data_IF_862848743744
#
_entry.id   IF_862848743744
#
_cell.length_a   1.000
_cell.length_b   1.000
_cell.length_c   1.000
_cell.angle_alpha   90.00
_cell.angle_beta   90.00
_cell.angle_gamma   90.00
#
_symmetry.space_group_name_H-M   'P 1'
#
loop_
_entity.id
_entity.type
_entity.pdbx_description
1 polymer ?
#
# COMPACT_ATOMS: atom_id res chain seq x y z
N UNK A 1 -10.41 -9.61 -4.16
CA UNK A 1 -9.24 -9.11 -3.31
C UNK A 1 -8.70 -9.35 -4.22
N UNK A 2 -8.97 -11.37 -5.20
CA UNK A 2 -8.02 -12.00 -6.77
C UNK A 2 -7.66 -11.10 -7.34
N UNK A 3 -8.32 -9.83 -7.72
CA UNK A 3 -8.30 -8.61 -8.64
C UNK A 3 -7.26 -8.09 -8.58
N UNK A 4 -7.08 -7.51 -7.36
CA UNK A 4 -6.12 -6.30 -6.64
C UNK A 4 -4.60 -7.46 -6.61
N UNK A 5 -4.65 -8.88 -6.21
CA UNK A 5 -3.50 -9.84 -6.54
C UNK A 5 -3.15 -10.05 -7.47
N UNK A 6 -3.90 -10.17 -8.52
CA UNK A 6 -3.55 -10.37 -10.01
C UNK A 6 -2.60 -8.24 -10.38
N UNK A 7 -3.73 -7.63 -10.07
CA UNK A 7 -3.18 -6.44 -10.09
C UNK A 7 -1.82 -6.03 -9.77
N UNK A 8 -1.59 -6.24 -8.34
CA UNK A 8 -0.43 -6.32 -7.88
C UNK A 8 0.65 -7.25 -8.50
N UNK A 9 0.17 -8.24 -8.65
CA UNK A 9 1.39 -9.16 -9.63
C UNK A 9 1.86 -8.60 -10.82
N UNK A 10 1.13 -8.23 -11.68
CA UNK A 10 1.87 -7.80 -13.08
C UNK A 10 1.78 -6.12 -12.72
N UNK A 11 1.65 -5.55 -12.01
CA UNK A 11 2.22 -4.45 -11.84
C UNK A 11 4.25 -4.42 -11.27
N UNK A 12 3.94 -5.15 -10.70
CA UNK A 12 5.54 -5.61 -9.82
C UNK A 12 6.44 -6.12 -10.72
N UNK A 13 6.02 -6.51 -12.12
CA UNK A 13 6.47 -6.60 -13.29
C UNK A 13 6.58 -6.15 -14.42
N UNK A 14 6.51 -4.95 -13.70
CA UNK A 14 6.28 -3.56 -15.12
C UNK A 14 8.07 -3.09 -15.54
N UNK A 15 7.94 -2.28 -16.34
CA UNK A 15 9.21 -1.74 -16.28
C UNK A 15 9.33 -0.46 -15.88
N UNK A 16 8.28 0.34 -15.24
CA UNK A 16 8.43 1.25 -14.52
C UNK A 16 7.36 1.43 -13.39
N UNK A 17 7.51 2.21 -12.33
CA UNK A 17 7.09 2.17 -10.73
C UNK A 17 5.43 2.85 -11.15
N UNK A 18 5.01 3.10 -12.20
CA UNK A 18 3.30 3.98 -12.32
C UNK A 18 2.81 2.79 -12.18
N UNK A 19 2.58 1.36 -12.50
CA UNK A 19 1.54 0.54 -12.39
C UNK A 19 1.51 0.09 -10.94
N UNK A 20 2.63 0.01 -10.56
CA UNK A 20 2.56 -0.51 -8.73
C UNK A 20 2.10 0.98 -7.80
N UNK A 21 2.60 2.36 -8.63
CA UNK A 21 1.80 3.37 -8.11
C UNK A 21 0.12 3.56 -7.71
N UNK A 22 0.34 2.99 -9.13
CA UNK A 22 -1.50 3.17 -9.37
C UNK A 22 -2.59 2.08 -8.34
N UNK A 23 -2.10 1.09 -7.68
CA UNK A 23 -2.19 0.40 -6.58
C UNK A 23 -2.60 1.20 -5.59
N UNK A 24 -2.08 2.46 -5.08
CA UNK A 24 -1.25 3.20 -3.93
C UNK A 24 -3.02 4.06 -3.85
N UNK A 25 -3.99 4.33 -3.25
CA UNK A 25 -4.80 5.40 -3.09
C UNK A 25 -4.02 6.24 -2.70
N UNK A 26 -4.18 7.51 -3.26
CA UNK A 26 -3.37 8.55 -3.59
C UNK A 26 -4.15 9.97 -2.91
N UNK A 27 -5.73 10.04 -3.22
CA UNK A 27 -6.63 11.02 -2.92
C UNK A 27 -6.39 11.78 -2.31
N UNK A 28 -5.66 13.17 -1.75
CA UNK A 28 -5.02 14.19 -0.81
C UNK A 28 -4.17 13.85 -0.16
N UNK A 29 -3.26 12.65 -0.77
CA UNK A 29 -1.61 13.07 -0.29
C UNK A 29 -1.07 13.43 -1.05
N UNK A 30 0.01 14.18 -0.09
CA UNK A 30 1.04 15.22 -0.11
C UNK A 30 1.75 14.99 -1.57
N UNK A 31 2.62 15.76 -1.93
CA UNK A 31 3.87 15.33 -2.85
C UNK A 31 4.97 14.66 -2.47
N UNK A 32 4.84 15.19 -0.99
CA UNK A 32 6.02 14.61 -0.24
C UNK A 32 6.10 13.18 -0.20
N UNK A 33 4.91 12.82 0.29
CA UNK A 33 4.11 11.30 0.68
C UNK A 33 4.15 9.99 -0.58
N UNK A 34 3.97 11.00 -1.54
CA UNK A 34 4.18 10.34 -2.83
C UNK A 34 5.53 10.01 -3.62
N UNK A 35 6.42 10.81 -3.31
CA UNK A 35 7.88 10.78 -3.61
C UNK A 35 8.26 9.93 -2.93
N UNK A 36 8.20 9.44 -1.62
CA UNK A 36 9.13 8.68 -0.34
C UNK A 36 8.25 7.32 -0.90
N UNK A 37 6.93 7.20 -1.63
CA UNK A 37 6.38 5.54 -2.22
C UNK A 37 7.64 5.55 -3.32
N UNK A 38 7.29 6.01 -4.04
CA UNK A 38 8.23 6.03 -5.49
C UNK A 38 9.38 5.74 -5.19
N UNK A 39 10.35 5.90 -3.85
CA UNK A 39 11.69 5.84 -3.77
C UNK A 39 11.29 4.44 -2.93
N UNK A 40 10.74 3.54 -2.26
CA UNK A 40 9.88 2.59 -1.59
C UNK A 40 9.94 1.35 -2.72
N UNK A 41 9.01 2.27 -3.68
CA UNK A 41 8.35 1.37 -4.75
C UNK A 41 9.67 0.61 -5.56
N UNK A 42 10.60 1.91 -6.02
CA UNK A 42 11.24 1.64 -6.40
C UNK A 42 12.62 0.30 -6.09
N UNK A 43 13.14 -0.03 -4.68
CA UNK A 43 13.36 -1.01 -4.37
C UNK A 43 12.76 -2.79 -4.30
N UNK A 44 11.47 -2.32 -4.23
CA UNK A 44 10.45 -3.16 -4.22
C UNK A 44 10.28 -4.32 -5.71
N UNK A 45 9.78 -3.21 -6.60
CA UNK A 45 10.13 -3.50 -8.26
C UNK A 45 10.94 -4.88 -8.57
N UNK A 46 10.32 -5.38 -9.29
CA UNK A 46 10.57 -6.80 -9.88
C UNK A 46 11.36 -7.91 -8.97
N UNK A 47 10.89 -7.73 -7.53
CA UNK A 47 11.26 -8.86 -6.79
C UNK A 47 10.47 -10.20 -6.99
N UNK A 48 10.77 -11.51 -7.08
CA UNK A 48 9.95 -12.59 -7.54
C UNK A 48 8.99 -12.47 -6.67
N UNK A 49 7.40 -12.78 -6.47
CA UNK A 49 6.79 -12.93 -5.77
C UNK A 49 6.28 -14.16 -5.07
N UNK A 50 6.43 -14.80 -4.39
CA UNK A 50 6.36 -16.34 -4.05
C UNK A 50 4.23 -16.27 -3.72
N UNK A 51 4.05 -15.39 -3.07
CA UNK A 51 2.65 -15.79 -2.54
C UNK A 51 2.66 -14.18 -2.00
N UNK A 52 0.66 -13.71 -2.54
CA UNK A 52 0.33 -13.03 -1.94
C UNK A 52 -1.34 -13.83 -0.77
N UNK A 53 -1.09 -13.09 -0.09
CA UNK A 53 -2.79 -13.31 1.10
C UNK A 53 -3.41 -11.84 1.44
N UNK A 54 -4.17 -12.23 1.87
CA UNK A 54 -5.27 -11.18 2.35
C UNK A 54 -6.14 -11.56 3.91
N UNK A 55 -5.53 -11.20 5.01
CA UNK A 55 -5.73 -11.31 6.36
C UNK A 55 -7.08 -10.23 7.13
N UNK A 56 -7.79 -10.40 7.60
CA UNK A 56 -8.59 -9.81 8.22
C UNK A 56 -7.70 -8.61 9.21
N UNK A 57 -8.09 -7.41 9.82
CA UNK A 57 -7.12 -6.65 10.41
C UNK A 57 -7.24 -6.94 12.05
N UNK A 58 -6.32 -7.16 12.63
CA UNK A 58 -6.01 -7.50 14.26
C UNK A 58 -6.08 -6.35 15.58
N UNK A 59 -6.15 -5.90 14.35
CA UNK A 59 -6.15 -4.29 15.62
C UNK A 59 -4.92 -3.04 15.76
N UNK A 60 -3.81 -4.06 15.13
CA UNK A 60 -2.62 -3.94 15.07
C UNK A 60 -2.36 -2.23 15.30
N UNK A 61 -1.11 -1.70 16.09
CA UNK A 61 -1.15 -0.46 15.62
C UNK A 61 -0.62 -0.09 14.36
N UNK A 62 0.56 -0.88 13.81
CA UNK A 62 0.58 -0.66 11.92
C UNK A 62 -0.46 -0.96 11.35
N UNK A 63 -1.76 -1.32 11.72
CA UNK A 63 -2.93 -1.60 10.17
C UNK A 63 -3.35 -0.20 10.55
N UNK A 64 -2.96 0.84 11.37
CA UNK A 64 -3.33 2.37 11.69
C UNK A 64 -2.75 3.06 11.57
N UNK A 65 -2.72 4.14 10.42
CA UNK A 65 -1.89 5.63 9.90
C UNK A 65 -2.16 6.25 10.51
N UNK A 66 -2.09 6.72 11.38
CA UNK A 66 -2.06 8.02 12.39
C UNK A 66 -1.09 8.55 12.61
N UNK A 67 -0.15 9.92 12.51
CA UNK A 67 0.57 10.68 12.86
C UNK A 67 0.31 12.13 12.52
N UNK A 68 1.56 12.92 13.58
CA UNK A 68 1.85 14.48 13.16
C UNK A 68 2.97 14.20 12.76
N UNK A 69 3.35 15.43 11.80
CA UNK A 69 4.27 15.54 10.90
C UNK A 69 4.30 16.95 11.15
N UNK A 70 4.96 17.79 11.29
CA UNK A 70 5.56 19.33 11.54
C UNK A 70 4.25 20.38 11.59
N UNK A 71 3.15 19.58 12.78
CA UNK A 71 2.17 20.24 13.65
C UNK A 71 0.76 19.84 12.43
N UNK A 72 1.07 19.45 11.00
CA UNK A 72 -0.25 18.44 10.30
C UNK A 72 -0.18 17.17 11.11
N UNK A 73 -1.82 17.07 11.35
CA UNK A 73 -2.49 15.67 11.81
C UNK A 73 -2.33 14.60 10.37
N UNK A 74 -2.19 13.64 10.01
CA UNK A 74 -1.93 12.72 9.01
C UNK A 74 -3.29 11.44 9.26
N UNK A 75 -3.87 11.20 8.67
CA UNK A 75 -4.69 9.88 8.85
C UNK A 75 -4.72 9.01 7.59
N UNK A 76 -5.76 8.19 7.26
CA UNK A 76 -5.42 6.79 6.15
C UNK A 76 -6.16 7.56 4.94
N UNK A 77 -5.59 7.64 3.67
CA UNK A 77 -6.59 7.80 2.39
C UNK A 77 -7.91 7.13 2.31
N UNK A 78 -8.25 5.82 3.22
CA UNK A 78 -8.93 4.89 2.82
C UNK A 78 -9.54 4.63 4.62
N UNK A 79 -10.67 4.10 4.39
CA UNK A 79 -10.99 2.87 6.00
C UNK A 79 -10.45 1.75 5.69
N UNK A 80 -9.43 1.43 6.90
CA UNK A 80 -8.64 -0.06 6.88
C UNK A 80 -10.14 -1.15 6.74
N UNK A 81 -9.49 -1.84 5.91
CA UNK A 81 -10.59 -3.47 5.44
C UNK A 81 -9.39 -4.49 5.96
N UNK A 82 -8.24 -4.68 5.13
CA UNK A 82 -7.85 -5.87 5.46
C UNK A 82 -6.07 -5.86 5.16
N UNK A 83 -5.52 -6.53 6.12
CA UNK A 83 -4.40 -6.82 5.49
C UNK A 83 -3.64 -7.76 4.26
N UNK A 84 -3.14 -6.84 3.71
CA UNK A 84 -2.51 -7.60 2.34
C UNK A 84 -0.87 -8.06 2.47
N UNK A 85 -0.17 -9.26 2.45
CA UNK A 85 0.64 -9.82 2.56
C UNK A 85 1.10 -10.44 1.53
N UNK A 86 2.41 -9.35 0.91
CA UNK A 86 3.02 -10.40 -0.33
C UNK A 86 4.85 -10.34 0.19
N UNK A 87 4.21 -11.98 0.32
CA UNK A 87 5.77 -12.80 0.19
C UNK A 87 6.67 -13.12 -1.00
N UNK A 88 7.81 -12.62 -0.89
CA UNK A 88 8.91 -12.78 -1.94
C UNK A 88 9.67 -14.10 -2.00
N UNK A 89 9.79 -14.97 -3.23
CA UNK A 89 11.61 -15.43 -3.23
C UNK A 89 12.59 -15.00 -3.46
N UNK A 90 12.75 -14.74 -2.26
CA UNK A 90 14.41 -14.25 -1.64
C UNK A 90 14.88 -16.08 -0.32
N UNK A 91 16.11 -15.42 -0.12
CA UNK A 91 16.52 -16.32 0.76
C UNK A 91 15.91 -16.07 2.62
N UNK A 92 15.96 -14.79 2.77
CA UNK A 92 15.33 -14.26 4.07
C UNK A 92 14.28 -14.51 3.89
N UNK A 93 13.09 -14.70 2.96
CA UNK A 93 12.10 -14.66 3.35
C UNK A 93 11.36 -13.54 3.65
N UNK A 94 11.40 -12.24 2.70
CA UNK A 94 11.22 -10.92 3.20
C UNK A 94 9.78 -10.83 2.22
N UNK A 95 8.82 -10.14 3.35
CA UNK A 95 7.66 -10.16 3.17
C UNK A 95 7.40 -8.53 3.57
N UNK A 96 6.51 -7.49 2.28
CA UNK A 96 5.55 -6.81 2.88
C UNK A 96 4.43 -6.89 3.16
N UNK A 97 4.21 -6.17 4.30
CA UNK A 97 2.97 -5.64 4.59
C UNK A 97 1.84 -4.62 4.43
N UNK A 98 0.61 -4.69 3.88
CA UNK A 98 -0.15 -3.26 3.55
C UNK A 98 -1.14 -3.37 3.93
N UNK A 99 -1.58 -2.50 4.86
CA UNK A 99 -2.95 -2.01 5.02
C UNK A 99 -4.00 -1.30 3.54
N UNK A 100 -4.86 -2.04 3.05
CA UNK A 100 -5.90 -1.69 2.18
C UNK A 100 -7.46 -1.60 2.84
N UNK A 101 -7.71 -1.07 1.69
CA UNK A 101 -9.07 -0.22 2.36
C UNK A 101 -10.37 -0.13 0.93
N UNK A 102 -11.21 -0.12 0.90
CA UNK A 102 -12.09 -0.44 -0.68
C UNK A 102 -12.71 1.42 -0.88
N UNK A 103 -11.98 1.57 -2.41
CA UNK A 103 -12.82 2.50 -2.86
C UNK A 103 -14.33 2.72 -2.78
N UNK A 104 -14.70 4.22 -3.59
CA UNK A 104 -16.16 3.96 -3.38
C UNK A 104 -17.44 2.98 -4.44
N UNK A 105 -16.37 2.84 -5.85
CA UNK A 105 -16.73 1.73 -6.50
C UNK A 105 -16.16 0.40 -6.18
N UNK A 106 -15.87 -0.36 -4.98
CA UNK A 106 -15.79 -1.30 -4.87
C UNK A 106 -14.20 -1.66 -4.87
N UNK A 107 -13.57 -1.07 -5.69
CA UNK A 107 -12.47 -1.45 -6.21
C UNK A 107 -11.17 -1.26 -4.65
N UNK A 108 -10.23 -2.39 -4.50
CA UNK A 108 -9.24 -2.39 -3.10
C UNK A 108 -8.21 -1.92 -4.01
N UNK A 109 -7.40 -0.59 -2.91
CA UNK A 109 -6.02 -0.20 -2.91
C UNK A 109 -5.45 -0.35 -1.83
N UNK A 110 -4.34 -0.07 -1.68
CA UNK A 110 -3.23 0.17 -0.61
C UNK A 110 -3.45 1.42 -0.25
N UNK A 111 -3.60 1.45 1.04
CA UNK A 111 -3.63 2.82 2.21
C UNK A 111 -2.92 3.93 1.96
N UNK A 112 -2.89 4.86 1.75
CA UNK A 112 -1.42 5.97 2.27
C UNK A 112 -1.93 7.00 2.99
N UNK A 113 -1.13 7.66 3.06
CA UNK A 113 -1.47 9.02 4.22
C UNK A 113 -1.75 10.34 3.63
N UNK A 114 -3.06 11.07 3.93
CA UNK A 114 -3.10 12.58 3.97
C UNK A 114 -3.76 12.72 5.35
N UNK A 115 -3.05 14.27 4.94
CA UNK A 115 -3.68 15.53 5.84
C UNK A 115 -5.18 15.41 6.25
N UNK A 116 -5.36 15.45 7.60
CA UNK A 116 -6.66 15.32 7.96
C UNK A 116 -7.14 17.18 7.99
N UNK A 117 -8.03 17.20 7.63
CA UNK A 117 -8.33 18.80 7.45
C UNK A 117 -8.67 19.13 9.04
N UNK A 118 -8.45 20.22 9.54
CA UNK A 118 -9.12 20.88 10.86
C UNK A 118 -10.63 20.82 10.76
#
# INVERSE_FOLDING_TARGET
MDVLAAEFRAANQAESIEPMLALYALEGTTQNTRNMLKSAIYFELGMPIQKIEFEPLSGAPEEVIHYTHQGVEYGPTLTPGYRMRVRYRTEDGFESRFTIGQLDDGSWRIITSRPIPE
#
